data_IF_767838144233
#
_entry.id   IF_767838144233
#
_cell.length_a   1.000
_cell.length_b   1.000
_cell.length_c   1.000
_cell.angle_alpha   90.00
_cell.angle_beta   90.00
_cell.angle_gamma   90.00
#
_symmetry.space_group_name_H-M   'P 1'
#
loop_
_entity.id
_entity.type
_entity.pdbx_description
1 polymer ?
#
# COMPACT_ATOMS: atom_id res chain seq x y z
N UNK A 1 -5.81 30.83 10.41
CA UNK A 1 -3.98 30.65 11.20
C UNK A 1 -3.39 30.15 9.82
N UNK A 2 -3.39 30.16 8.58
CA UNK A 2 -2.53 29.23 7.55
C UNK A 2 -1.66 31.20 7.36
N UNK A 3 -2.77 32.13 7.10
CA UNK A 3 -2.02 33.26 6.60
C UNK A 3 -0.79 33.77 7.23
N UNK A 4 -0.22 33.68 8.34
CA UNK A 4 0.85 33.63 9.01
C UNK A 4 2.46 33.42 8.69
N UNK A 5 2.63 32.27 8.40
CA UNK A 5 3.44 31.15 7.59
C UNK A 5 3.82 31.48 6.75
N UNK A 6 3.17 32.41 5.78
CA UNK A 6 3.81 32.75 4.17
C UNK A 6 4.73 33.79 4.23
N UNK A 7 4.74 34.70 5.03
CA UNK A 7 5.41 36.07 4.72
C UNK A 7 7.38 35.58 5.01
N UNK A 8 7.78 34.56 5.02
CA UNK A 8 9.35 34.40 4.95
C UNK A 8 9.53 33.29 3.95
N UNK A 9 9.23 32.13 3.24
CA UNK A 9 9.72 31.09 2.57
C UNK A 9 9.92 32.55 1.14
N UNK A 10 11.21 32.26 0.56
CA UNK A 10 11.56 32.32 -0.43
C UNK A 10 11.29 31.33 -1.68
N UNK A 11 11.41 31.94 -2.96
CA UNK A 11 10.19 31.22 -3.78
C UNK A 11 10.24 29.70 -4.25
N UNK A 12 11.31 29.20 -3.57
CA UNK A 12 11.70 27.70 -4.18
C UNK A 12 11.11 27.18 -3.27
N UNK A 13 10.93 27.14 -1.68
CA UNK A 13 10.42 27.01 -1.03
C UNK A 13 8.73 26.48 -1.24
N UNK A 14 7.92 27.98 -1.10
CA UNK A 14 6.74 27.71 -1.79
C UNK A 14 6.29 26.68 -2.73
N UNK A 15 7.55 26.62 -3.66
CA UNK A 15 6.99 25.69 -4.83
C UNK A 15 7.21 24.11 -4.23
N UNK A 16 8.40 24.01 -3.42
CA UNK A 16 8.27 22.45 -2.64
C UNK A 16 6.86 22.44 -1.38
N UNK A 17 6.47 23.14 -1.21
CA UNK A 17 5.53 23.30 -0.36
C UNK A 17 4.04 23.29 -1.27
N UNK A 18 3.91 23.64 -2.37
CA UNK A 18 2.45 23.86 -3.09
C UNK A 18 2.17 22.41 -3.83
N UNK A 19 4.05 22.07 -4.34
CA UNK A 19 4.12 20.79 -5.35
C UNK A 19 3.41 19.69 -4.11
N UNK A 20 3.65 19.17 -2.91
CA UNK A 20 3.66 18.55 -1.71
C UNK A 20 2.55 18.59 -1.53
N UNK A 21 2.09 19.93 -1.01
CA UNK A 21 0.31 20.13 -0.90
C UNK A 21 -0.87 20.03 -2.06
N UNK A 22 -0.27 20.12 -3.53
CA UNK A 22 -0.58 19.88 -4.41
C UNK A 22 -0.97 18.28 -4.92
N UNK A 23 0.14 17.48 -4.30
CA UNK A 23 0.44 15.78 -3.70
C UNK A 23 -0.44 15.06 -2.97
N UNK A 24 -0.71 15.98 -1.82
CA UNK A 24 -1.50 15.43 -1.20
C UNK A 24 -2.93 15.55 -1.34
N UNK A 25 -3.48 16.87 -1.37
CA UNK A 25 -4.57 17.53 -2.22
C UNK A 25 -5.33 16.29 -3.25
N UNK A 26 -4.31 16.32 -4.09
CA UNK A 26 -4.79 14.94 -5.23
C UNK A 26 -5.03 13.56 -4.51
N UNK A 27 -3.71 12.91 -3.61
CA UNK A 27 -3.87 12.32 -3.02
C UNK A 27 -5.62 12.23 -2.43
N UNK A 28 -5.73 13.26 -1.68
CA UNK A 28 -6.80 13.62 -0.30
C UNK A 28 -7.99 13.44 -1.67
N UNK A 29 -8.15 14.29 -2.59
CA UNK A 29 -9.26 13.61 -3.64
C UNK A 29 -9.34 12.78 -3.98
N UNK A 30 -8.46 11.86 -5.06
CA UNK A 30 -8.32 10.80 -5.20
C UNK A 30 -8.91 9.68 -4.11
N UNK A 31 -8.41 9.64 -2.59
CA UNK A 31 -9.02 8.69 -1.66
C UNK A 31 -10.95 8.83 -1.42
N UNK A 32 -11.23 11.11 -1.31
CA UNK A 32 -12.55 10.55 -1.01
C UNK A 32 -13.79 10.19 -2.83
N UNK A 33 -12.49 10.27 -3.69
CA UNK A 33 -13.07 9.84 -4.81
C UNK A 33 -12.90 8.22 -4.81
N UNK A 34 -12.44 7.49 -4.51
CA UNK A 34 -12.50 5.94 -4.01
C UNK A 34 -13.38 6.02 -3.16
N UNK A 35 -14.01 6.14 -1.96
CA UNK A 35 -14.74 6.51 -0.95
C UNK A 35 -16.38 6.22 -1.44
N UNK A 36 -16.26 7.01 -2.82
CA UNK A 36 -17.77 6.73 -2.63
C UNK A 36 -17.82 5.85 -4.34
N UNK A 37 -16.70 5.59 -4.94
CA UNK A 37 -16.44 4.65 -6.16
C UNK A 37 -15.57 3.11 -5.90
N UNK A 38 -16.53 2.25 -6.14
CA UNK A 38 -15.53 1.19 -6.15
C UNK A 38 -14.27 0.29 -4.83
N UNK A 39 -15.59 -0.59 -4.47
CA UNK A 39 -14.50 -1.17 -3.66
C UNK A 39 -13.09 -2.05 -4.77
N UNK A 40 -12.17 -1.69 -4.11
CA UNK A 40 -10.76 -1.85 -4.93
C UNK A 40 -10.61 -3.35 -5.66
N UNK A 41 -9.78 -3.15 -7.22
CA UNK A 41 -9.66 -4.32 -7.86
C UNK A 41 -8.66 -4.77 -7.54
N UNK A 42 -8.56 -6.28 -7.91
CA UNK A 42 -7.29 -7.15 -7.74
C UNK A 42 -6.02 -6.77 -8.72
N UNK A 43 -6.69 -6.22 -9.82
CA UNK A 43 -5.70 -5.35 -11.06
C UNK A 43 -5.30 -4.41 -9.72
N UNK A 44 -5.97 -3.50 -9.85
CA UNK A 44 -5.37 -2.18 -9.04
C UNK A 44 -4.30 -2.68 -7.83
N UNK A 45 -4.55 -3.34 -6.89
CA UNK A 45 -4.09 -3.99 -5.65
C UNK A 45 -3.11 -4.56 -6.32
N UNK A 46 -2.52 -5.44 -7.38
CA UNK A 46 -1.49 -6.05 -8.26
C UNK A 46 -0.52 -5.03 -8.72
N UNK A 47 -1.16 -4.05 -9.04
CA UNK A 47 0.00 -2.57 -9.98
C UNK A 47 0.60 -1.99 -9.12
N UNK A 48 0.06 -1.72 -7.38
CA UNK A 48 0.63 -0.94 -6.79
C UNK A 48 1.57 -1.27 -5.87
N UNK A 49 1.49 -3.09 -5.68
CA UNK A 49 2.09 -3.59 -4.98
C UNK A 49 2.63 -4.78 -5.70
N UNK A 50 3.17 -4.35 -7.45
CA UNK A 50 3.93 -5.22 -7.87
C UNK A 50 5.57 -5.55 -7.67
N UNK A 51 6.00 -4.36 -6.96
CA UNK A 51 7.16 -4.68 -6.43
C UNK A 51 7.65 -5.11 -4.75
N UNK A 52 6.43 -5.83 -3.94
CA UNK A 52 6.69 -6.16 -3.02
C UNK A 52 6.35 -7.52 -3.00
N UNK A 53 7.27 -8.41 -2.75
CA UNK A 53 7.92 -9.93 -2.87
C UNK A 53 6.53 -10.32 -1.63
N UNK A 54 6.20 -9.38 -1.01
CA UNK A 54 4.84 -10.26 0.44
C UNK A 54 4.31 -9.00 0.54
N UNK A 55 3.32 -9.04 1.35
CA UNK A 55 2.38 -8.26 1.78
C UNK A 55 1.49 -8.19 2.88
N UNK A 56 0.79 -7.24 3.22
CA UNK A 56 0.00 -7.63 4.25
C UNK A 56 -1.44 -6.81 4.28
N UNK A 57 -2.67 -7.14 5.17
CA UNK A 57 -3.78 -6.33 5.04
C UNK A 57 -3.56 -5.07 5.51
N UNK A 58 -2.31 -4.57 6.24
CA UNK A 58 -1.95 -3.23 7.22
C UNK A 58 -1.71 -2.30 5.42
N UNK A 59 -0.67 -2.72 4.88
CA UNK A 59 -0.22 -2.56 3.61
C UNK A 59 -1.18 -2.38 2.48
N UNK A 60 -2.29 -3.07 2.34
CA UNK A 60 -3.61 -2.93 1.64
C UNK A 60 -4.19 -1.57 1.94
N UNK A 61 -4.47 -1.86 3.20
CA UNK A 61 -5.34 -0.46 4.16
C UNK A 61 -4.82 0.81 3.61
N UNK A 62 -3.34 0.39 3.52
CA UNK A 62 -2.65 1.98 3.55
C UNK A 62 -2.88 2.57 1.71
N UNK A 63 -3.33 1.74 1.10
CA UNK A 63 -3.93 2.34 -0.01
C UNK A 63 -5.16 2.31 -0.76
N UNK A 64 -5.81 1.37 0.00
CA UNK A 64 -7.54 1.27 0.63
C UNK A 64 -7.91 1.25 2.12
N UNK A 65 -7.99 2.45 2.50
CA UNK A 65 -8.61 2.55 4.25
C UNK A 65 -9.63 1.99 4.65
N UNK A 66 -10.66 1.98 3.22
CA UNK A 66 -12.15 0.84 3.93
C UNK A 66 -11.76 -0.95 3.32
N UNK A 67 -10.58 -1.23 2.74
CA UNK A 67 -10.33 -2.08 2.67
C UNK A 67 -11.24 -3.52 3.29
N UNK A 68 -12.25 -4.63 2.69
CA UNK A 68 -12.88 -5.61 3.54
C UNK A 68 -11.48 -7.26 3.55
N UNK A 69 -11.37 -7.13 4.78
CA UNK A 69 -10.82 -8.24 4.87
C UNK A 69 -11.13 -9.86 4.16
N UNK A 70 -12.68 -9.63 3.90
CA UNK A 70 -13.39 -11.03 3.43
C UNK A 70 -13.34 -11.22 1.54
N UNK A 71 -12.35 -9.80 1.27
CA UNK A 71 -11.71 -10.18 -0.20
C UNK A 71 -11.19 -10.69 -0.16
N UNK A 72 -10.09 -10.97 0.65
CA UNK A 72 -8.46 -11.64 1.03
C UNK A 72 -9.46 -13.22 0.79
N UNK A 73 -10.31 -13.95 1.21
CA UNK A 73 -10.89 -15.09 0.88
C UNK A 73 -11.22 -15.10 -0.47
N UNK A 74 -11.74 -14.54 -1.37
CA UNK A 74 -12.60 -14.05 -2.24
C UNK A 74 -11.56 -14.33 -3.57
N UNK A 75 -10.08 -13.42 -3.11
CA UNK A 75 -9.25 -13.84 -4.29
C UNK A 75 -8.09 -15.22 -3.71
N UNK A 76 -8.10 -15.74 -2.57
CA UNK A 76 -7.31 -16.92 -2.57
C UNK A 76 -8.37 -18.09 -2.90
N UNK A 77 -9.84 -17.80 -3.06
CA UNK A 77 -10.41 -19.19 -3.56
C UNK A 77 -10.31 -19.01 -5.18
N UNK A 78 -9.89 -17.79 -5.87
CA UNK A 78 -10.11 -16.97 -7.14
C UNK A 78 -8.33 -17.72 -7.50
N UNK A 79 -7.38 -18.30 -6.65
CA UNK A 79 -6.03 -18.56 -6.97
C UNK A 79 -5.07 -17.26 -7.19
N UNK A 80 -5.74 -16.20 -6.94
CA UNK A 80 -5.31 -14.27 -7.43
C UNK A 80 -4.24 -14.87 -6.24
N UNK A 81 -4.19 -14.80 -5.01
CA UNK A 81 -3.14 -14.96 -4.04
C UNK A 81 -2.66 -15.59 -2.71
N UNK A 82 -1.75 -15.87 -2.70
CA UNK A 82 -1.40 -17.30 -1.30
C UNK A 82 -1.18 -16.80 -0.02
N UNK A 83 -1.61 -17.23 1.20
CA UNK A 83 -1.16 -17.24 2.06
C UNK A 83 -0.14 -17.60 2.51
N UNK A 84 0.93 -16.82 3.35
CA UNK A 84 2.24 -17.53 3.54
C UNK A 84 2.55 -17.80 4.97
N UNK A 85 1.79 -16.60 5.89
CA UNK A 85 1.67 -16.63 7.18
C UNK A 85 0.71 -15.73 7.93
N UNK A 86 0.14 -15.84 9.13
CA UNK A 86 -0.86 -15.08 9.66
C UNK A 86 -1.43 -13.61 9.44
N UNK A 87 -1.66 -13.28 7.93
CA UNK A 87 -2.22 -11.86 7.76
C UNK A 87 -1.01 -11.24 6.91
N UNK A 88 -0.25 -12.15 6.44
CA UNK A 88 1.03 -11.69 5.06
C UNK A 88 0.04 -12.72 4.07
N UNK A 89 0.83 -12.40 2.52
CA UNK A 89 -0.18 -12.94 1.41
C UNK A 89 1.19 -12.36 0.55
N UNK A 90 1.28 -13.17 -0.79
CA UNK A 90 1.84 -13.20 -2.23
C UNK A 90 0.95 -13.42 -2.94
N UNK A 91 1.02 -12.50 -4.42
CA UNK A 91 0.51 -12.87 -5.55
C UNK A 91 0.62 -14.16 -6.22
N UNK A 92 0.21 -15.05 -6.53
CA UNK A 92 -0.06 -16.40 -7.15
C UNK A 92 0.89 -16.69 -8.06
N UNK A 93 0.99 -15.54 -9.27
CA UNK A 93 1.59 -15.45 -10.36
C UNK A 93 3.13 -15.15 -10.10
N UNK A 94 3.27 -14.65 -8.73
CA UNK A 94 4.81 -14.17 -8.11
C UNK A 94 5.80 -15.63 -8.62
N UNK A 95 6.80 -15.19 -9.78
CA UNK A 95 7.92 -16.16 -10.59
C UNK A 95 8.89 -16.48 -9.07
N UNK A 96 8.98 -17.52 -8.64
CA UNK A 96 9.61 -17.64 -7.49
C UNK A 96 11.20 -18.40 -7.63
N UNK A 97 11.80 -16.92 -7.93
CA UNK A 97 13.54 -16.95 -8.11
C UNK A 97 14.11 -17.17 -6.44
N UNK A 98 15.32 -17.53 -6.98
CA UNK A 98 16.16 -17.85 -5.43
C UNK A 98 16.55 -16.69 -4.61
N UNK A 99 16.39 -14.97 -5.49
CA UNK A 99 16.20 -13.58 -4.96
C UNK A 99 14.85 -13.72 -4.28
N UNK A 100 14.09 -14.00 -5.03
CA UNK A 100 12.50 -13.58 -4.36
C UNK A 100 12.36 -14.66 -3.30
N UNK A 101 12.74 -15.80 -3.16
CA UNK A 101 12.81 -16.80 -2.06
C UNK A 101 13.16 -16.24 -0.38
N UNK A 102 14.80 -15.75 -0.91
CA UNK A 102 15.54 -15.23 -0.12
C UNK A 102 15.25 -14.13 0.86
N UNK A 103 14.34 -13.08 -0.23
CA UNK A 103 13.59 -11.77 0.00
C UNK A 103 12.24 -12.14 1.22
N UNK A 104 11.88 -12.98 0.56
CA UNK A 104 10.17 -13.07 1.45
C UNK A 104 10.73 -13.88 2.77
N UNK A 105 12.19 -14.88 2.67
CA UNK A 105 12.59 -15.19 3.43
C UNK A 105 13.22 -14.15 4.99
N UNK A 106 13.80 -13.25 4.86
CA UNK A 106 13.88 -11.88 5.25
C UNK A 106 13.05 -11.35 5.74
N UNK A 107 12.38 -10.82 5.21
CA UNK A 107 11.10 -10.13 5.52
C UNK A 107 10.40 -11.03 6.58
N UNK A 108 10.35 -12.29 6.42
CA UNK A 108 9.58 -13.31 7.19
C UNK A 108 10.26 -13.21 8.64
N UNK A 109 11.75 -13.46 8.80
CA UNK A 109 12.81 -13.21 9.83
C UNK A 109 12.33 -11.72 10.30
N UNK A 110 12.16 -11.02 9.71
CA UNK A 110 11.99 -9.50 10.45
C UNK A 110 10.64 -8.93 10.87
N UNK A 111 9.74 -9.79 10.61
CA UNK A 111 8.06 -9.81 11.13
C UNK A 111 8.30 -10.77 12.56
N UNK A 112 8.85 -11.83 12.46
CA UNK A 112 9.15 -12.16 13.57
C UNK A 112 9.84 -11.47 14.80
N UNK A 113 11.34 -11.29 14.20
CA UNK A 113 11.83 -10.44 15.10
C UNK A 113 11.44 -8.86 15.74
N UNK A 114 10.41 -8.20 15.22
CA UNK A 114 10.05 -6.62 15.46
C UNK A 114 8.68 -6.82 15.60
N UNK A 115 7.72 -8.22 15.53
CA UNK A 115 6.32 -8.47 16.18
C UNK A 115 5.89 -9.29 16.52
N UNK A 116 6.41 -9.74 17.87
CA UNK A 116 6.13 -11.05 18.06
C UNK A 116 4.57 -10.87 18.42
N UNK A 117 4.18 -12.46 18.10
CA UNK A 117 2.75 -12.59 17.74
C UNK A 117 2.20 -12.68 19.37
#
# INVERSE_FOLDING_TARGET
MYNIILKGLEGVQLIFLLLNCSNDIIFRENAINNTLRNKMKFLELKNELKDFAIFSLNEIRTIDPNFHRRRLNEWQDKSYIKKVIRGYYIFSDLQLSEEILFKIAFSMLAIFKYCPL
#
